data_IF_095388818337
#
_entry.id   IF_095388818337
#
_cell.length_a   1.000
_cell.length_b   1.000
_cell.length_c   1.000
_cell.angle_alpha   90.00
_cell.angle_beta   90.00
_cell.angle_gamma   90.00
#
_symmetry.space_group_name_H-M   'P 1'
#
loop_
_entity.id
_entity.type
_entity.pdbx_description
1 polymer ?
#
# COMPACT_ATOMS: atom_id res chain seq x y z
N UNK A 1 8.71 3.17 -23.37
CA UNK A 1 8.94 2.17 -22.81
C UNK A 1 10.77 2.21 -21.89
N UNK A 2 10.61 1.92 -21.14
CA UNK A 2 11.58 1.45 -19.75
C UNK A 2 12.49 0.86 -20.39
N UNK A 3 13.96 1.57 -20.61
CA UNK A 3 14.92 0.95 -20.49
C UNK A 3 15.12 -0.51 -20.17
N UNK A 4 15.11 -2.37 -20.26
CA UNK A 4 15.31 -2.97 -19.75
C UNK A 4 16.85 -3.06 -19.15
N UNK A 5 17.84 -2.43 -19.38
CA UNK A 5 19.01 -2.52 -19.47
C UNK A 5 19.72 -1.40 -18.72
N UNK A 6 18.65 -1.10 -17.64
CA UNK A 6 19.02 0.11 -16.78
C UNK A 6 20.49 -0.77 -15.88
N UNK A 7 20.99 0.77 -15.46
CA UNK A 7 22.30 -0.22 -14.43
C UNK A 7 22.14 -0.61 -13.35
N UNK A 8 23.23 -0.79 -12.59
CA UNK A 8 22.51 -1.85 -11.34
C UNK A 8 21.79 -1.27 -10.44
N UNK A 9 22.43 0.13 -9.78
CA UNK A 9 21.99 0.77 -8.84
C UNK A 9 20.10 1.07 -9.44
N UNK A 10 19.70 1.30 -10.25
CA UNK A 10 18.57 1.61 -11.15
C UNK A 10 17.87 0.20 -10.51
N UNK A 11 18.27 -1.04 -11.01
CA UNK A 11 17.72 -2.20 -10.84
C UNK A 11 17.50 -2.78 -9.53
N UNK A 12 18.21 -2.32 -9.03
CA UNK A 12 18.05 -2.49 -7.40
C UNK A 12 17.03 -1.53 -6.31
N UNK A 13 17.02 -0.63 -7.03
CA UNK A 13 15.66 0.24 -6.31
C UNK A 13 14.48 -0.07 -7.07
N UNK A 14 14.64 -0.27 -8.17
CA UNK A 14 13.38 -0.81 -8.58
C UNK A 14 12.85 -2.27 -8.14
N UNK A 15 13.47 -3.44 -7.69
CA UNK A 15 13.21 -4.50 -7.43
C UNK A 15 13.09 -4.15 -6.15
N UNK A 16 13.49 -3.17 -5.50
CA UNK A 16 13.21 -2.96 -3.46
C UNK A 16 11.76 -2.26 -3.74
N UNK A 17 11.44 -1.54 -4.59
CA UNK A 17 10.02 -0.80 -4.35
C UNK A 17 9.34 -2.03 -4.63
N UNK A 18 9.37 -2.60 -6.11
CA UNK A 18 8.17 -3.64 -6.16
C UNK A 18 8.18 -4.76 -5.23
N UNK A 19 9.18 -5.21 -4.22
CA UNK A 19 8.92 -6.13 -3.80
C UNK A 19 7.93 -5.75 -2.38
N UNK A 20 8.00 -4.12 -1.76
CA UNK A 20 7.10 -3.56 -0.95
C UNK A 20 5.87 -3.58 -1.29
N UNK A 21 5.87 -2.86 -2.73
CA UNK A 21 4.33 -2.99 -3.64
C UNK A 21 3.67 -4.37 -3.35
N UNK A 22 4.16 -5.41 -3.80
CA UNK A 22 4.15 -6.57 -3.88
C UNK A 22 3.56 -7.43 -2.49
N UNK A 23 4.35 -7.14 -1.72
CA UNK A 23 4.27 -7.66 -0.25
C UNK A 23 2.82 -7.38 0.42
N UNK A 24 2.70 -5.44 0.26
CA UNK A 24 1.24 -4.50 0.42
C UNK A 24 0.40 -5.18 -0.29
N UNK A 25 0.41 -5.45 -1.45
CA UNK A 25 -1.11 -5.83 -2.02
C UNK A 25 -0.96 -7.13 -1.92
N UNK A 26 -0.22 -8.12 -1.36
CA UNK A 26 -0.53 -9.83 -0.93
C UNK A 26 -1.23 -9.87 0.30
N UNK A 27 -0.48 -8.57 1.04
CA UNK A 27 -1.44 -8.62 2.65
C UNK A 27 -2.58 -7.86 2.48
N UNK A 28 -3.11 -7.37 1.58
CA UNK A 28 -4.72 -6.70 1.10
C UNK A 28 -5.41 -7.61 0.59
N UNK A 29 -4.92 -8.22 -0.22
CA UNK A 29 -5.57 -9.51 -1.08
C UNK A 29 -6.01 -10.70 0.15
N UNK A 30 -5.18 -11.17 1.14
CA UNK A 30 -5.35 -11.77 2.05
C UNK A 30 -6.49 -11.61 3.14
N UNK A 31 -6.48 -9.99 3.42
CA UNK A 31 -7.53 -9.53 4.56
C UNK A 31 -9.19 -9.93 3.01
N UNK A 32 -8.94 -9.15 2.22
CA UNK A 32 -10.41 -8.97 1.23
C UNK A 32 -10.79 -10.64 0.99
N UNK A 33 -9.52 -11.41 0.91
CA UNK A 33 -10.25 -12.76 0.55
C UNK A 33 -11.10 -13.63 1.97
N UNK A 34 -10.28 -13.44 2.94
CA UNK A 34 -10.60 -13.89 4.36
C UNK A 34 -12.10 -12.96 4.52
N UNK A 35 -12.39 -11.77 3.79
CA UNK A 35 -13.78 -10.89 5.02
C UNK A 35 -15.07 -11.49 3.19
N UNK A 36 -14.44 -11.69 2.17
CA UNK A 36 -15.27 -12.64 1.21
C UNK A 36 -15.69 -13.59 1.56
N UNK A 37 -15.20 -14.32 1.99
CA UNK A 37 -14.99 -16.18 2.99
C UNK A 37 -16.36 -15.77 3.73
N UNK A 38 -16.14 -14.89 4.56
CA UNK A 38 -16.88 -14.34 5.84
C UNK A 38 -18.21 -13.59 5.24
N UNK A 39 -18.68 -13.50 4.25
CA UNK A 39 -20.05 -12.73 3.62
C UNK A 39 -19.82 -11.41 3.77
N UNK A 40 -18.62 -10.48 4.22
CA UNK A 40 -18.59 -8.92 4.35
C UNK A 40 -17.91 -8.43 3.65
N UNK A 41 -18.70 -7.34 2.58
CA UNK A 41 -18.38 -6.62 1.71
C UNK A 41 -17.00 -5.46 1.96
N UNK A 42 -16.42 -5.51 3.10
CA UNK A 42 -14.98 -4.63 3.10
C UNK A 42 -14.04 -4.98 3.76
N UNK A 43 -13.32 -4.81 3.84
CA UNK A 43 -11.72 -5.35 4.65
C UNK A 43 -10.72 -4.11 5.09
N UNK A 44 -10.58 -3.74 6.44
CA UNK A 44 -9.61 -2.99 7.02
C UNK A 44 -8.37 -3.30 7.09
N UNK A 45 -6.89 -2.78 6.92
CA UNK A 45 -5.87 -3.37 6.98
C UNK A 45 -5.26 -2.46 7.89
N UNK A 46 -5.23 -2.27 9.31
CA UNK A 46 -4.72 -1.15 9.74
C UNK A 46 -3.43 -1.82 10.07
N UNK A 47 -2.73 -2.78 10.82
CA UNK A 47 -1.14 -3.55 11.03
C UNK A 47 -0.52 -4.71 10.34
N UNK A 48 0.18 -4.89 10.71
CA UNK A 48 0.43 -6.03 10.49
C UNK A 48 1.57 -6.10 8.50
N UNK A 49 1.64 -5.27 8.24
CA UNK A 49 2.25 -4.57 6.74
C UNK A 49 3.09 -3.45 6.63
N UNK A 50 3.86 -3.79 5.97
CA UNK A 50 5.41 -2.72 5.72
C UNK A 50 4.77 -1.02 5.95
N UNK A 51 3.63 -0.76 5.09
CA UNK A 51 2.93 0.59 5.55
C UNK A 51 2.43 0.84 6.38
N UNK A 52 1.43 -0.30 6.50
CA UNK A 52 0.40 -0.09 8.13
C UNK A 52 1.38 0.02 9.49
N UNK A 53 2.64 -0.56 9.29
CA UNK A 53 3.05 -0.86 10.69
C UNK A 53 4.61 0.44 10.46
N UNK A 54 4.58 1.48 9.74
CA UNK A 54 5.47 2.81 9.59
C UNK A 54 5.06 3.71 9.06
N UNK A 55 5.58 4.40 10.50
CA UNK A 55 5.49 5.68 10.49
C UNK A 55 5.55 6.80 9.06
N UNK A 56 6.97 6.22 8.92
CA UNK A 56 7.41 7.19 7.22
C UNK A 56 6.22 6.61 6.11
N UNK A 57 5.56 6.15 6.14
CA UNK A 57 4.27 5.76 4.95
C UNK A 57 3.56 6.78 5.61
N UNK A 58 3.05 6.92 6.48
CA UNK A 58 1.94 7.99 6.92
C UNK A 58 2.35 9.66 6.71
N UNK A 59 3.66 10.06 7.35
CA UNK A 59 4.58 10.92 7.01
C UNK A 59 4.44 11.42 5.37
N UNK A 60 4.86 10.51 4.76
CA UNK A 60 4.79 10.49 3.16
C UNK A 60 3.71 10.77 2.60
N UNK A 61 2.56 9.90 3.27
CA UNK A 61 1.14 9.48 2.48
C UNK A 61 0.44 11.64 3.00
N UNK A 62 0.61 12.15 4.19
CA UNK A 62 0.00 13.07 4.25
C UNK A 62 1.35 14.37 4.49
N UNK A 63 2.00 14.36 3.13
CA UNK A 63 2.99 15.41 3.06
C UNK A 63 3.86 15.69 4.67
N UNK A 64 3.87 15.58 5.51
CA UNK A 64 4.92 15.48 6.67
C UNK A 64 6.15 15.65 6.18
N UNK A 65 6.62 15.10 4.89
CA UNK A 65 7.98 14.96 4.97
C UNK A 65 7.73 14.90 3.32
N UNK A 66 9.18 15.04 2.76
CA UNK A 66 9.27 15.24 1.20
C UNK A 66 9.66 13.96 0.57
N UNK A 67 9.51 12.82 0.80
CA UNK A 67 10.02 11.60 0.73
C UNK A 67 8.50 11.09 -0.23
N UNK A 68 8.50 11.66 -1.62
CA UNK A 68 7.96 10.74 -3.15
C UNK A 68 8.11 9.79 -2.89
N UNK A 69 8.94 9.07 -2.67
CA UNK A 69 8.73 7.06 -3.21
C UNK A 69 8.07 6.42 -2.05
N UNK A 70 7.96 6.94 -1.16
CA UNK A 70 6.87 6.07 -0.42
C UNK A 70 5.65 6.43 -0.96
N UNK A 71 5.17 7.73 -0.81
CA UNK A 71 4.06 8.29 -1.00
C UNK A 71 3.63 7.90 -2.33
N UNK A 72 4.63 7.45 -3.42
CA UNK A 72 4.60 6.76 -4.61
C UNK A 72 3.73 5.44 -4.22
N UNK A 73 4.43 4.71 -4.06
CA UNK A 73 4.15 3.31 -3.25
C UNK A 73 2.92 3.16 -2.84
N UNK A 74 2.65 4.16 -1.76
CA UNK A 74 1.20 4.07 -1.04
C UNK A 74 -0.13 4.29 -2.47
N UNK A 75 0.05 5.24 -3.92
CA UNK A 75 -0.55 5.62 -4.17
C UNK A 75 -0.53 4.69 -5.41
N UNK A 76 0.51 3.52 -5.53
CA UNK A 76 0.25 2.64 -6.72
C UNK A 76 -0.17 1.31 -5.88
N UNK A 77 0.02 1.23 -4.72
CA UNK A 77 -1.32 0.22 -4.12
C UNK A 77 -2.82 0.30 -4.30
N UNK A 78 -3.32 2.05 -3.54
CA UNK A 78 -4.42 2.61 -3.96
C UNK A 78 -5.21 2.00 -5.37
N UNK A 79 -4.45 2.30 -6.35
CA UNK A 79 -4.48 2.81 -8.06
C UNK A 79 -4.77 0.94 -8.10
N UNK A 80 -3.80 -0.10 -7.91
CA UNK A 80 -3.57 -1.20 -7.98
C UNK A 80 -5.38 -1.82 -8.02
N UNK A 81 -6.03 -1.36 -6.54
CA UNK A 81 -7.17 -1.93 -6.41
C UNK A 81 -8.37 -0.90 -6.80
N UNK A 82 -8.26 -0.05 -7.15
CA UNK A 82 -9.18 1.10 -8.12
C UNK A 82 -9.50 -0.18 -9.30
N UNK A 83 -8.36 -0.06 -10.06
CA UNK A 83 -8.41 -0.49 -11.17
C UNK A 83 -8.97 -1.87 -11.44
N UNK A 84 -9.03 -2.52 -10.77
CA UNK A 84 -9.65 -3.82 -10.22
C UNK A 84 -10.74 -3.44 -10.29
N UNK A 85 -11.55 -2.23 -9.49
CA UNK A 85 -13.26 -1.75 -9.04
C UNK A 85 -13.40 -2.15 -7.45
N UNK A 86 -12.25 -2.31 -7.22
CA UNK A 86 -12.47 -1.81 -5.37
C UNK A 86 -12.66 -0.57 -5.02
N UNK A 87 -13.05 -0.04 -3.99
CA UNK A 87 -13.16 1.20 -3.62
C UNK A 87 -12.08 1.06 -2.48
N UNK A 88 -10.85 1.97 -2.95
CA UNK A 88 -9.99 2.37 -1.77
C UNK A 88 -10.01 3.45 -1.21
N UNK A 89 -9.74 3.47 0.22
CA UNK A 89 -9.64 4.86 0.65
C UNK A 89 -8.01 4.58 2.15
N UNK A 90 -7.21 5.26 1.70
CA UNK A 90 -6.39 5.31 2.78
C UNK A 90 -6.86 6.33 3.64
N UNK A 91 -6.67 5.92 4.81
CA UNK A 91 -7.27 6.91 6.62
C UNK A 91 -5.76 6.64 7.47
N UNK A 92 -5.98 7.54 8.34
CA UNK A 92 -4.96 7.62 9.71
C UNK A 92 -5.79 6.50 10.34
N UNK A 93 -4.74 5.58 11.31
CA UNK A 93 -5.02 4.48 11.80
C UNK A 93 -5.19 5.38 13.24
N UNK A 94 -6.97 5.50 13.59
CA UNK A 94 -7.39 6.03 14.64
C UNK A 94 -6.81 5.75 16.45
N UNK A 95 -6.01 4.58 16.43
CA UNK A 95 -5.59 3.93 17.22
C UNK A 95 -3.83 4.29 18.20
N UNK A 96 -2.94 4.05 16.82
CA UNK A 96 -2.15 4.90 16.99
C UNK A 96 -1.56 6.26 16.58
N UNK A 97 -2.84 6.42 15.30
CA UNK A 97 -2.69 8.44 14.88
C UNK A 97 -1.35 8.53 14.26
N UNK A 98 -0.11 7.69 14.15
CA UNK A 98 0.76 8.22 13.36
C UNK A 98 1.10 6.98 12.01
N UNK A 99 -0.43 6.02 12.10
CA UNK A 99 0.29 5.17 10.72
C UNK A 99 -0.93 5.12 9.99
N UNK A 100 -1.20 4.50 8.67
CA UNK A 100 -2.05 4.13 7.53
C UNK A 100 -2.80 3.34 7.66
N UNK A 101 -4.04 3.66 7.78
CA UNK A 101 -5.38 2.44 7.64
C UNK A 101 -5.63 1.92 6.15
N UNK A 102 -5.57 1.16 5.19
CA UNK A 102 -6.43 0.69 4.24
C UNK A 102 -7.55 0.66 4.53
N UNK A 103 -9.23 1.19 3.56
CA UNK A 103 -9.87 0.32 3.85
C UNK A 103 -10.79 0.45 2.40
N UNK A 104 -10.72 -0.98 2.17
CA UNK A 104 -11.40 -1.81 1.15
C UNK A 104 -12.40 -2.07 1.15
N UNK A 105 -13.59 -1.58 -0.54
CA UNK A 105 -14.73 -1.68 -0.37
C UNK A 105 -14.80 -2.39 -1.71
N UNK A 106 -15.97 -3.50 -1.66
CA UNK A 106 -16.95 -4.13 -2.82
C UNK A 106 -17.97 -4.20 -2.94
#
# INVERSE_FOLDING_TARGET
>A
MVSIFSNAAAARKDTRNNSVIHSEVRSIETAVLGNIDAGVLYANVSTGTTMTDSNAYYKAYYNVTTDTTKKDQVDYVAKYFKDLGYGVKVAQNLVTTDTITWNITW
#
